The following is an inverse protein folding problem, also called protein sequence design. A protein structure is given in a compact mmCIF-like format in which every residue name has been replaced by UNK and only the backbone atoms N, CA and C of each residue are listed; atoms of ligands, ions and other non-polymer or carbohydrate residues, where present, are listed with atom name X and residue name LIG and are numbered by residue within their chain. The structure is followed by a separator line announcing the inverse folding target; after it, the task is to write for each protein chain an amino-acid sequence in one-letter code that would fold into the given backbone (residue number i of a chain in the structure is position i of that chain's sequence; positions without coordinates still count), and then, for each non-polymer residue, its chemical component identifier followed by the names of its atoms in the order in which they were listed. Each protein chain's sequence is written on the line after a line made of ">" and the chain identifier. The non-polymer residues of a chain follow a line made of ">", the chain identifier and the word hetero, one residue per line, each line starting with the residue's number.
data_IF_346990934172
#
_entry.id   IF_346990934172
#
_cell.length_a   1.000
_cell.length_b   1.000
_cell.length_c   1.000
_cell.angle_alpha   90.00
_cell.angle_beta   90.00
_cell.angle_gamma   90.00
#
_symmetry.space_group_name_H-M   'P 1'
#
loop_
_entity.id
_entity.type
_entity.pdbx_description
1 polymer ?
#
# COMPACT_ATOMS: atom_id res chain seq x y z
N UNK A 1 -4.10 27.85 -13.00
CA UNK A 1 -3.96 26.79 -12.82
C UNK A 1 -4.08 26.29 -11.39
N UNK A 2 -3.56 27.25 -10.32
CA UNK A 2 -3.42 26.64 -9.62
C UNK A 2 -4.39 27.44 -8.36
N UNK A 3 -5.02 28.57 -8.84
CA UNK A 3 -6.39 28.75 -7.91
C UNK A 3 -7.35 28.02 -8.21
N UNK A 4 -7.58 26.91 -9.60
CA UNK A 4 -8.64 26.21 -9.69
C UNK A 4 -8.53 24.88 -9.21
N UNK A 5 -7.10 24.49 -9.27
CA UNK A 5 -6.51 23.23 -8.03
C UNK A 5 -6.95 23.75 -6.47
N UNK A 6 -6.66 24.57 -6.35
CA UNK A 6 -6.82 25.20 -4.51
C UNK A 6 -7.94 25.40 -4.25
N UNK A 7 -9.35 25.95 -5.55
CA UNK A 7 -10.52 25.74 -4.87
C UNK A 7 -11.26 24.37 -5.17
N UNK A 8 -10.79 23.38 -5.95
CA UNK A 8 -11.10 22.38 -5.94
C UNK A 8 -10.74 21.63 -4.25
N UNK A 9 -9.52 21.65 -4.20
CA UNK A 9 -9.25 21.38 -3.24
C UNK A 9 -9.52 21.47 -1.78
N UNK A 10 -9.70 23.04 -1.61
CA UNK A 10 -10.75 23.11 -0.75
C UNK A 10 -12.57 22.69 -0.73
N UNK A 11 -12.44 22.20 -1.86
CA UNK A 11 -14.42 22.29 -1.61
C UNK A 11 -14.34 20.55 -1.20
N UNK A 12 -13.18 20.06 -1.51
CA UNK A 12 -12.99 18.43 -0.90
C UNK A 12 -12.65 18.36 0.48
N UNK A 13 -11.56 19.40 0.95
CA UNK A 13 -11.46 19.64 2.30
C UNK A 13 -12.59 19.97 3.46
N UNK A 14 -13.68 21.11 2.95
CA UNK A 14 -15.02 21.17 3.22
C UNK A 14 -15.71 20.19 3.21
N UNK A 15 -16.39 19.28 2.31
CA UNK A 15 -16.83 17.89 2.26
C UNK A 15 -16.37 17.13 3.30
N UNK A 16 -14.93 16.63 3.39
CA UNK A 16 -14.52 15.85 4.35
C UNK A 16 -14.61 16.73 5.59
N UNK A 17 -14.49 17.79 6.27
CA UNK A 17 -14.21 18.41 7.34
C UNK A 17 -16.27 18.62 8.08
N UNK A 18 -16.91 18.69 6.73
CA UNK A 18 -18.61 18.49 7.39
C UNK A 18 -18.82 17.04 7.12
N UNK A 19 -18.62 16.52 6.78
CA UNK A 19 -18.71 14.63 7.02
C UNK A 19 -18.56 13.98 8.08
N UNK A 20 -17.26 14.35 8.84
CA UNK A 20 -16.12 13.87 9.79
C UNK A 20 -17.29 14.05 10.97
N UNK A 21 -17.63 15.09 11.03
CA UNK A 21 -18.72 16.20 12.30
C UNK A 21 -20.15 14.94 12.11
N UNK A 22 -20.70 15.21 10.85
CA UNK A 22 -21.52 14.11 11.14
C UNK A 22 -22.01 12.68 11.30
N UNK A 23 -20.93 12.30 11.30
CA UNK A 23 -20.50 10.76 10.92
C UNK A 23 -20.03 10.29 12.77
N UNK A 24 -20.68 9.54 13.64
CA UNK A 24 -20.67 9.12 14.96
C UNK A 24 -19.33 7.85 14.51
N UNK A 25 -18.32 8.17 15.09
CA UNK A 25 -17.24 6.70 15.47
C UNK A 25 -16.76 7.14 13.81
N UNK A 26 -16.48 8.28 13.22
CA UNK A 26 -15.93 8.46 12.08
C UNK A 26 -14.62 7.60 11.90
N UNK A 27 -13.72 7.39 12.47
CA UNK A 27 -12.34 6.92 12.81
C UNK A 27 -12.23 5.42 12.61
N UNK A 28 -13.39 4.77 13.19
CA UNK A 28 -13.61 3.56 13.11
C UNK A 28 -13.91 3.35 12.18
N UNK A 29 -14.87 3.86 11.59
CA UNK A 29 -15.55 3.31 10.19
C UNK A 29 -14.61 3.70 9.04
N UNK A 30 -13.75 4.35 9.06
CA UNK A 30 -12.77 5.23 8.08
C UNK A 30 -11.89 3.75 8.24
N UNK A 31 -11.21 3.34 9.51
CA UNK A 31 -10.17 2.14 9.74
C UNK A 31 -11.02 0.84 9.05
N UNK A 32 -12.57 0.68 9.37
CA UNK A 32 -13.44 -0.37 8.85
C UNK A 32 -13.46 -0.56 7.35
N UNK A 33 -13.68 0.86 6.50
CA UNK A 33 -13.28 0.45 5.48
C UNK A 33 -12.31 0.62 4.98
N UNK A 34 -10.80 0.48 5.59
CA UNK A 34 -9.63 0.41 4.66
C UNK A 34 -9.16 -1.29 4.90
N UNK A 35 -9.56 -1.48 6.32
CA UNK A 35 -9.84 -3.52 6.59
C UNK A 35 -10.42 -3.53 5.35
N UNK A 36 -11.72 -3.82 4.94
CA UNK A 36 -12.34 -4.21 3.86
C UNK A 36 -11.55 -3.87 2.56
N UNK A 37 -10.56 -3.08 2.17
CA UNK A 37 -10.53 -2.37 1.12
C UNK A 37 -8.88 -3.29 0.98
N UNK A 38 -7.79 -2.86 1.96
CA UNK A 38 -6.66 -3.83 2.15
C UNK A 38 -6.75 -5.25 1.48
N UNK A 39 -8.03 -5.71 1.96
CA UNK A 39 -8.33 -7.37 2.24
C UNK A 39 -8.51 -7.84 0.58
N UNK A 40 -9.88 -6.58 -0.05
CA UNK A 40 -10.26 -7.07 -0.86
C UNK A 40 -8.89 -6.98 -2.31
N UNK A 41 -7.71 -6.34 -2.39
CA UNK A 41 -6.49 -5.92 -2.43
C UNK A 41 -5.61 -7.09 -2.43
N UNK A 42 -5.67 -7.57 -1.42
CA UNK A 42 -5.20 -8.99 -1.14
C UNK A 42 -5.44 -10.22 -1.92
N UNK A 43 -6.96 -10.26 -1.85
CA UNK A 43 -7.43 -11.35 -2.36
C UNK A 43 -7.41 -11.14 -3.91
N UNK A 44 -7.66 -10.09 -4.26
CA UNK A 44 -7.51 -9.69 -5.89
C UNK A 44 -6.38 -9.98 -6.57
N UNK A 45 -5.45 -9.01 -5.85
CA UNK A 45 -3.50 -9.68 -6.04
C UNK A 45 -3.39 -10.55 -5.93
N UNK A 46 -4.01 -12.21 -4.92
CA UNK A 46 -3.62 -13.51 -5.13
C UNK A 46 -4.04 -14.01 -6.07
N UNK A 47 -5.67 -13.92 -6.64
CA UNK A 47 -6.22 -14.17 -7.16
C UNK A 47 -5.64 -14.58 -8.57
N UNK A 48 -4.85 -12.87 -9.22
CA UNK A 48 -4.74 -12.19 -10.09
C UNK A 48 -3.14 -13.28 -10.56
N UNK A 49 -2.08 -12.98 -9.97
CA UNK A 49 -0.99 -12.87 -9.56
C UNK A 49 -0.67 -14.32 -9.11
N UNK A 50 -1.73 -15.25 -8.43
CA UNK A 50 -1.05 -16.53 -7.99
C UNK A 50 -1.91 -17.47 -7.81
N UNK A 51 -3.31 -17.46 -8.75
CA UNK A 51 -3.91 -18.37 -9.03
C UNK A 51 -4.28 -19.54 -7.94
N UNK A 52 -2.87 -20.49 -8.67
CA UNK A 52 -3.02 -21.92 -8.09
C UNK A 52 -3.17 -22.10 -6.06
N UNK A 53 -2.42 -20.78 -5.58
CA UNK A 53 -2.32 -20.50 -4.16
C UNK A 53 -3.49 -20.50 -3.66
N UNK A 54 -4.69 -20.15 -4.63
CA UNK A 54 -6.14 -20.03 -3.91
C UNK A 54 -6.95 -21.36 -3.75
N UNK A 55 -6.48 -22.10 -4.99
CA UNK A 55 -6.98 -23.58 -5.09
C UNK A 55 -6.63 -24.67 -5.17
N UNK A 56 -5.20 -24.42 -4.23
CA UNK A 56 -4.39 -25.23 -3.43
C UNK A 56 -4.63 -25.81 -1.97
N UNK A 57 -3.58 -26.91 -1.89
CA UNK A 57 -3.28 -26.69 -0.36
C UNK A 57 -2.80 -25.59 0.73
N UNK A 58 -1.92 -25.17 -0.06
CA UNK A 58 -1.97 -23.77 0.30
C UNK A 58 -2.67 -22.56 0.80
N UNK A 59 -4.32 -22.56 0.49
CA UNK A 59 -4.94 -21.66 0.91
C UNK A 59 -4.99 -21.26 2.62
N UNK A 60 -5.00 -22.14 3.57
CA UNK A 60 -5.55 -21.54 4.59
C UNK A 60 -4.18 -21.25 5.04
N UNK A 61 -2.88 -21.44 4.57
CA UNK A 61 -1.71 -20.45 5.18
C UNK A 61 -1.72 -19.04 4.72
N UNK A 62 -2.50 -18.71 3.24
CA UNK A 62 -2.83 -17.44 2.72
C UNK A 62 -3.74 -16.59 3.29
N UNK A 63 -4.99 -17.39 3.86
CA UNK A 63 -6.21 -16.82 4.59
C UNK A 63 -5.38 -16.33 5.92
N UNK A 64 -4.51 -16.96 6.49
CA UNK A 64 -3.95 -16.39 7.88
C UNK A 64 -3.26 -15.06 7.49
N UNK A 65 -2.47 -15.60 6.25
CA UNK A 65 -1.24 -14.16 6.18
C UNK A 65 -2.72 -12.61 6.60
N UNK A 66 -3.36 -12.80 5.68
CA UNK A 66 -4.45 -11.65 5.13
C UNK A 66 -5.28 -11.10 6.60
N UNK A 67 -4.72 -11.29 7.81
CA UNK A 67 -5.20 -10.90 8.79
C UNK A 67 -4.23 -9.70 9.31
N UNK A 68 -3.11 -10.49 9.36
CA UNK A 68 -1.91 -9.13 9.65
C UNK A 68 -1.50 -8.33 8.42
N UNK A 69 -1.77 -8.76 7.44
CA UNK A 69 -1.95 -7.87 6.72
C UNK A 69 -2.85 -7.00 5.83
N UNK A 70 -4.29 -7.14 6.17
CA UNK A 70 -5.59 -6.22 6.10
C UNK A 70 -5.26 -4.84 7.46
N UNK A 71 -5.19 -5.24 8.69
CA UNK A 71 -4.81 -4.99 9.46
C UNK A 71 -3.89 -3.60 9.68
N UNK A 72 -2.60 -4.48 9.49
CA UNK A 72 -1.39 -3.43 9.38
C UNK A 72 -1.70 -2.69 7.88
N UNK A 73 -2.39 -3.20 6.94
CA UNK A 73 -2.75 -2.27 5.73
C UNK A 73 -3.36 -1.04 5.92
N UNK A 74 -4.54 -1.45 6.39
CA UNK A 74 -5.61 -0.33 7.17
C UNK A 74 -5.22 1.00 8.16
N UNK A 75 -4.30 0.34 9.02
CA UNK A 75 -3.42 1.37 9.88
C UNK A 75 -2.83 2.26 9.02
N UNK A 76 -1.82 1.99 8.44
CA UNK A 76 -1.13 2.99 7.40
C UNK A 76 -1.90 3.76 6.59
N UNK A 77 -2.79 3.29 5.96
CA UNK A 77 -3.94 3.97 5.26
C UNK A 77 -4.48 4.63 5.78
N UNK A 78 -5.54 4.19 7.23
CA UNK A 78 -6.46 5.34 7.80
C UNK A 78 -5.03 6.33 8.39
N UNK A 79 -4.01 6.08 9.09
CA UNK A 79 -2.78 7.24 9.28
C UNK A 79 -2.57 7.72 8.02
N UNK A 80 -1.57 7.78 7.20
CA UNK A 80 -1.42 8.24 5.89
C UNK A 80 -2.64 9.11 5.19
N UNK A 81 -3.98 9.07 5.30
CA UNK A 81 -5.28 9.70 5.17
C UNK A 81 -5.44 10.94 6.05
N UNK A 82 -5.12 10.67 7.62
CA UNK A 82 -5.29 11.48 8.17
C UNK A 82 -3.86 12.84 8.49
N UNK A 83 -2.62 12.16 7.77
CA UNK A 83 -2.01 12.82 7.68
C UNK A 83 -2.16 13.94 6.62
N UNK A 84 -2.73 13.35 5.27
CA UNK A 84 -2.77 14.27 3.99
C UNK A 84 -3.86 14.87 4.05
N UNK A 85 -4.78 14.82 5.17
CA UNK A 85 -5.54 16.10 5.10
C UNK A 85 -5.24 16.92 5.88
N UNK A 86 -4.36 17.01 6.99
CA UNK A 86 -3.97 18.13 7.52
C UNK A 86 -2.69 18.57 7.05
N UNK A 87 -1.93 17.93 6.02
CA UNK A 87 -0.86 18.44 5.08
C UNK A 87 -2.16 19.21 3.91
N UNK A 88 -3.02 19.38 3.41
CA UNK A 88 -4.42 19.62 2.75
C UNK A 88 -4.73 20.96 3.46
N UNK A 89 -5.25 21.02 5.04
CA UNK A 89 -5.26 22.31 5.38
C UNK A 89 -4.27 23.12 5.73
N UNK A 90 -3.08 22.54 6.23
CA UNK A 90 -2.17 23.55 6.06
C UNK A 90 -1.76 24.07 4.27
N UNK A 91 -1.50 23.33 3.54
CA UNK A 91 -1.59 23.69 1.98
C UNK A 91 -2.68 25.18 1.82
N UNK A 92 -4.27 24.78 2.07
CA UNK A 92 -4.80 25.72 2.24
C UNK A 92 -4.63 27.37 3.02
N UNK A 93 -3.85 26.82 3.83
CA UNK A 93 -3.91 28.01 5.11
C UNK A 93 -2.79 28.90 4.42
N UNK A 94 -2.10 28.16 3.82
CA UNK A 94 -0.72 29.34 3.19
C UNK A 94 -0.89 30.24 2.14
N UNK A 95 -0.34 31.22 2.01
CA UNK A 95 -0.22 32.52 1.21
C UNK A 95 0.30 32.45 -0.22
N UNK A 96 1.48 31.37 -0.03
CA UNK A 96 2.89 31.38 -1.01
C UNK A 96 2.51 30.34 -1.74
N UNK A 97 2.42 30.29 -3.12
CA UNK A 97 2.80 29.04 -4.39
C UNK A 97 3.45 28.24 -4.10
N UNK A 98 5.16 28.47 -4.25
CA UNK A 98 6.13 27.42 -3.47
C UNK A 98 5.44 27.05 -2.32
N UNK A 99 4.65 27.57 -1.46
CA UNK A 99 4.57 26.83 0.09
C UNK A 99 3.78 25.73 -0.05
N UNK A 100 1.98 26.37 -0.72
CA UNK A 100 1.32 25.46 -0.66
C UNK A 100 1.98 23.99 -1.93
N UNK A 101 2.93 24.03 -2.75
CA UNK A 101 3.19 22.98 -3.26
C UNK A 101 3.96 22.13 -2.51
N UNK A 102 4.99 22.47 -1.98
CA UNK A 102 5.89 22.13 -0.54
C UNK A 102 5.27 21.21 0.01
N UNK A 103 3.92 21.96 0.75
CA UNK A 103 2.88 20.92 1.64
C UNK A 103 2.43 19.61 1.09
N UNK A 104 1.90 19.95 -0.53
CA UNK A 104 1.23 19.10 -0.86
C UNK A 104 2.55 17.96 -1.93
N UNK A 105 3.39 18.17 -2.01
CA UNK A 105 4.52 16.88 -2.36
C UNK A 105 4.97 15.87 -1.13
N UNK A 106 4.63 16.30 -0.06
CA UNK A 106 4.52 15.28 1.36
C UNK A 106 3.83 14.41 0.51
N UNK A 107 2.92 14.15 0.37
CA UNK A 107 1.39 13.20 -0.47
C UNK A 107 2.59 12.44 -1.35
N UNK A 108 3.71 12.81 -1.62
CA UNK A 108 4.27 11.66 -2.59
C UNK A 108 4.98 11.09 -2.19
N UNK A 109 5.92 11.39 -0.55
CA UNK A 109 6.76 10.75 -0.04
C UNK A 109 5.95 9.86 0.97
N UNK A 110 3.99 10.34 1.19
CA UNK A 110 3.57 9.17 2.06
C UNK A 110 3.59 8.18 0.85
N UNK A 111 3.40 8.31 -0.43
CA UNK A 111 2.80 7.09 -1.88
C UNK A 111 4.47 6.31 -1.63
N UNK A 112 5.50 7.14 -2.05
CA UNK A 112 6.79 6.44 -1.20
C UNK A 112 6.84 5.14 -0.22
N UNK A 113 6.49 6.07 0.68
CA UNK A 113 6.68 5.17 1.80
C UNK A 113 5.37 4.39 2.00
N UNK A 114 4.24 4.22 1.91
CA UNK A 114 3.42 2.60 1.34
C UNK A 114 3.84 1.84 1.22
N UNK A 115 4.59 2.12 -0.45
CA UNK A 115 5.29 0.72 -1.11
C UNK A 115 6.24 0.27 -0.25
N UNK A 116 6.86 0.83 0.30
CA UNK A 116 7.80 0.15 1.63
C UNK A 116 6.76 -0.58 2.39
N UNK A 117 5.77 0.28 3.33
CA UNK A 117 5.27 -0.25 4.53
C UNK A 117 4.37 -1.95 4.00
N UNK A 118 4.33 -2.03 2.08
CA UNK A 118 3.50 -3.51 2.16
C UNK A 118 4.59 -4.65 2.35
N UNK A 119 5.89 -4.06 1.88
CA UNK A 119 7.14 -4.99 1.89
C UNK A 119 6.92 -5.29 3.39
N UNK A 120 7.06 -4.07 4.58
CA UNK A 120 7.43 -4.32 5.88
C UNK A 120 5.92 -5.31 6.46
N UNK A 121 5.01 -5.17 5.93
CA UNK A 121 3.44 -5.76 6.32
C UNK A 121 4.06 -7.37 6.17
N UNK A 122 3.86 -7.31 4.70
CA UNK A 122 4.22 -9.23 4.53
C UNK A 122 5.32 -9.73 5.29
N UNK A 123 6.38 -8.99 5.43
CA UNK A 123 8.07 -9.49 5.85
C UNK A 123 6.89 -10.22 7.38
N UNK A 124 6.41 -9.01 8.06
CA UNK A 124 6.35 -9.13 9.52
C UNK A 124 4.87 -10.19 9.18
N UNK A 125 3.97 -10.06 8.70
CA UNK A 125 3.01 -11.11 8.80
C UNK A 125 3.26 -13.04 8.56
N UNK A 126 4.71 -12.74 7.68
CA UNK A 126 4.63 -14.15 7.47
C UNK A 126 5.57 -14.47 8.89
N UNK A 127 6.48 -13.79 9.51
CA UNK A 127 6.87 -13.75 11.06
C UNK A 127 5.77 -14.40 12.05
N UNK A 128 4.90 -13.26 11.77
CA UNK A 128 3.76 -13.22 13.17
C UNK A 128 2.79 -15.07 13.11
N UNK A 129 2.57 -15.17 11.49
CA UNK A 129 1.75 -16.30 11.56
C UNK A 129 2.84 -17.60 11.52
N UNK A 130 4.33 -17.55 11.66
CA UNK A 130 5.19 -18.85 12.14
C UNK A 130 5.18 -18.71 13.10
N UNK A 131 4.94 -17.26 14.05
CA UNK A 131 5.13 -17.56 15.54
C UNK A 131 3.63 -18.68 15.91
N UNK A 132 2.83 -18.96 15.09
CA UNK A 132 1.59 -18.85 15.54
C UNK A 132 1.76 -21.02 14.98
N UNK A 133 2.28 -21.16 13.85
CA UNK A 133 2.09 -22.54 12.90
C UNK A 133 3.52 -23.10 13.14
N UNK A 134 4.35 -22.83 13.98
CA UNK A 134 5.84 -23.50 14.45
C UNK A 134 6.15 -24.32 13.10
N UNK A 135 6.25 -23.26 11.77
CA UNK A 135 7.15 -24.04 10.82
C UNK A 135 8.36 -23.39 10.68
N UNK A 136 9.11 -24.73 10.29
CA UNK A 136 10.65 -24.43 9.52
C UNK A 136 10.92 -24.58 8.05
N UNK A 137 12.00 -23.59 8.15
CA UNK A 137 12.33 -23.89 5.86
C UNK A 137 13.77 -24.27 6.00
N UNK A 138 14.03 -25.15 5.10
CA UNK A 138 15.54 -25.64 4.92
C UNK A 138 15.36 -25.74 3.30
N UNK A 139 16.58 -25.28 2.61
CA UNK A 139 17.08 -25.95 1.58
C UNK A 139 17.71 -26.76 1.19
N UNK A 140 16.54 -27.57 -0.17
CA UNK A 140 16.89 -28.72 -0.09
C UNK A 140 18.21 -28.49 -0.92
N UNK A 141 18.82 -30.14 -1.39
CA UNK A 141 19.83 -29.99 -1.97
C UNK A 141 20.03 -29.18 -3.37
N UNK A 142 19.03 -28.81 -3.99
CA UNK A 142 19.05 -28.17 -5.10
C UNK A 142 18.73 -26.60 -4.95
N UNK A 143 19.13 -26.12 -3.69
CA UNK A 143 19.34 -25.22 -2.62
C UNK A 143 17.52 -24.50 -2.80
N UNK A 144 16.63 -25.08 -3.35
CA UNK A 144 15.32 -24.33 -3.02
C UNK A 144 14.87 -24.83 -1.94
N UNK A 145 13.79 -23.43 -1.27
CA UNK A 145 13.42 -23.39 0.24
C UNK A 145 11.90 -24.20 0.37
N UNK A 146 12.22 -25.10 1.20
CA UNK A 146 10.80 -25.87 1.59
C UNK A 146 10.74 -26.29 3.02
N UNK A 147 9.68 -26.44 3.45
CA UNK A 147 8.90 -26.29 4.28
C UNK A 147 8.94 -27.12 5.19
N UNK A 148 9.27 -27.65 6.22
CA UNK A 148 9.27 -28.98 7.43
C UNK A 148 8.64 -28.53 8.63
N UNK A 149 7.55 -29.38 8.74
CA UNK A 149 6.79 -29.12 10.19
C UNK A 149 7.74 -29.18 11.77
N UNK A 150 7.71 -28.26 12.73
CA UNK A 150 8.57 -28.61 13.91
C UNK A 150 8.32 -30.10 14.37
N UNK A 151 6.96 -30.53 14.29
CA UNK A 151 7.16 -32.06 14.80
C UNK A 151 7.80 -33.21 14.78
N UNK A 152 8.31 -33.03 13.46
CA UNK A 152 9.34 -33.93 12.85
C UNK A 152 10.78 -33.71 13.50
N UNK A 153 10.83 -32.75 13.87
CA UNK A 153 12.68 -32.28 14.38
C UNK A 153 12.52 -32.36 16.43
N UNK A 154 11.17 -32.45 16.83
CA UNK A 154 10.83 -32.08 18.06
C UNK A 154 11.23 -33.69 18.80
N UNK A 155 11.53 -34.22 18.18
CA UNK A 155 12.06 -35.83 18.98
C UNK A 155 13.68 -36.04 19.38
N UNK A 156 14.95 -34.78 19.08
CA UNK A 156 16.11 -34.92 19.03
C UNK A 156 16.94 -33.86 19.49
N UNK A 157 16.01 -32.65 20.11
CA UNK A 157 17.29 -31.63 20.38
C UNK A 157 16.57 -30.67 21.32
N UNK A 158 17.32 -29.79 21.96
CA UNK A 158 17.12 -28.33 23.00
C UNK A 158 16.49 -26.79 22.12
N UNK A 159 15.11 -26.88 22.52
CA UNK A 159 13.97 -26.24 22.05
C UNK A 159 14.86 -24.31 21.70
N UNK A 160 15.37 -23.89 22.07
CA UNK A 160 15.88 -23.03 22.57
C UNK A 160 16.61 -22.63 21.08
N UNK A 161 17.66 -23.85 20.73
CA UNK A 161 18.50 -23.52 19.49
C UNK A 161 18.07 -23.80 17.97
N UNK A 162 16.38 -24.56 18.14
CA UNK A 162 15.72 -25.14 17.14
C UNK A 162 15.05 -23.29 16.62
N UNK A 163 14.38 -22.52 17.95
CA UNK A 163 14.03 -21.21 17.74
C UNK A 163 14.35 -20.49 16.86
N UNK A 164 15.70 -20.03 17.36
CA UNK A 164 16.56 -19.31 16.76
C UNK A 164 17.32 -19.44 15.63
N UNK A 165 17.48 -20.89 15.20
CA UNK A 165 17.90 -21.44 13.52
C UNK A 165 16.75 -20.87 12.76
N UNK A 166 15.24 -21.00 12.96
CA UNK A 166 14.28 -20.67 12.44
C UNK A 166 13.90 -19.64 12.41
N UNK A 167 14.22 -18.49 13.33
CA UNK A 167 14.08 -16.88 12.65
C UNK A 167 15.71 -16.43 11.57
N UNK A 168 16.51 -16.73 11.70
CA UNK A 168 18.09 -16.14 10.57
C UNK A 168 17.67 -17.11 9.08
N UNK A 169 17.01 -18.60 8.99
CA UNK A 169 16.69 -18.76 7.90
C UNK A 169 15.39 -17.72 7.16
N UNK A 170 14.46 -17.82 7.82
CA UNK A 170 13.53 -16.59 7.27
C UNK A 170 14.21 -15.56 6.78
N UNK A 171 14.97 -14.13 7.48
CA UNK A 171 15.69 -13.62 6.87
C UNK A 171 16.23 -13.62 6.02
N UNK A 172 17.32 -14.90 5.68
CA UNK A 172 17.87 -15.51 4.87
C UNK A 172 16.83 -15.62 2.97
N UNK A 173 16.17 -16.06 3.78
CA UNK A 173 14.60 -16.42 2.55
C UNK A 173 14.21 -15.02 1.65
N UNK A 174 13.80 -14.18 2.81
CA UNK A 174 13.28 -12.49 2.64
C UNK A 174 13.92 -11.66 1.47
N UNK A 175 15.26 -11.85 2.40
CA UNK A 175 16.41 -11.39 1.96
C UNK A 175 17.01 -11.82 0.43
N UNK A 176 16.90 -12.74 -0.12
CA UNK A 176 16.84 -13.83 -1.17
C UNK A 176 16.25 -13.99 -2.38
N UNK A 177 14.90 -13.64 -1.92
CA UNK A 177 14.11 -13.05 -2.79
C UNK A 177 14.16 -11.32 -3.39
N UNK A 178 14.14 -10.72 -2.47
CA UNK A 178 14.85 -9.68 -2.16
C UNK A 178 15.55 -8.86 -3.68
N UNK A 179 17.04 -9.84 -3.15
CA UNK A 179 18.24 -9.85 -3.69
C UNK A 179 17.72 -10.41 -5.74
N UNK A 180 16.98 -11.42 -5.37
CA UNK A 180 16.68 -11.82 -6.51
C UNK A 180 15.30 -11.01 -7.76
N UNK A 181 14.67 -10.24 -6.90
CA UNK A 181 13.85 -9.82 -7.73
C UNK A 181 14.48 -8.02 -8.09
N UNK A 182 15.14 -7.51 -7.43
CA UNK A 182 16.39 -6.72 -8.47
C UNK A 182 17.45 -6.86 -9.12
N UNK A 183 17.75 -8.39 -9.03
CA UNK A 183 18.48 -8.44 -10.20
C UNK A 183 17.84 -9.38 -11.20
N UNK A 184 16.84 -9.57 -11.12
CA UNK A 184 16.11 -10.15 -12.39
C UNK A 184 14.09 -10.12 -12.54
N UNK A 185 14.24 -8.59 -12.37
CA UNK A 185 12.69 -8.00 -12.16
C UNK A 185 11.71 -8.48 -13.05
N UNK A 186 12.16 -9.11 -14.41
CA UNK A 186 11.09 -9.50 -15.48
C UNK A 186 10.93 -11.04 -15.33
N UNK A 187 11.66 -11.40 -14.30
CA UNK A 187 11.34 -13.17 -13.59
C UNK A 187 10.34 -12.85 -12.63
N UNK A 188 10.45 -11.71 -11.82
CA UNK A 188 9.82 -11.62 -10.85
C UNK A 188 8.57 -10.74 -11.16
N UNK A 189 7.94 -10.47 -11.95
CA UNK A 189 7.02 -9.62 -13.03
C UNK A 189 5.54 -10.07 -11.52
N UNK A 190 5.34 -11.38 -11.55
CA UNK A 190 4.15 -11.44 -10.86
C UNK A 190 4.17 -11.01 -9.13
N UNK A 191 5.17 -11.21 -8.50
CA UNK A 191 5.43 -10.67 -7.04
C UNK A 191 5.53 -9.01 -7.47
N UNK A 192 5.53 -8.42 -8.17
CA UNK A 192 5.53 -6.86 -8.36
C UNK A 192 4.62 -6.27 -8.38
N UNK A 193 3.74 -7.04 -9.37
CA UNK A 193 2.32 -6.58 -9.39
C UNK A 193 1.43 -7.21 -8.46
N UNK A 194 2.12 -8.29 -7.88
CA UNK A 194 0.88 -8.55 -6.47
C UNK A 194 1.29 -7.64 -5.65
N UNK A 195 2.94 -6.91 -5.51
CA UNK A 195 2.90 -5.75 -4.24
C UNK A 195 2.30 -4.31 -4.49
N UNK A 196 2.06 -4.29 -5.82
CA UNK A 196 1.39 -2.77 -6.83
C UNK A 196 0.29 -2.80 -6.46
N UNK A 197 -0.79 -3.83 -6.64
CA UNK A 197 -2.11 -4.06 -6.27
C UNK A 197 -2.22 -4.05 -4.82
N UNK A 198 -1.74 -4.63 -4.02
CA UNK A 198 -1.59 -4.30 -2.40
C UNK A 198 -1.26 -2.82 -2.34
N UNK A 199 -0.45 -2.28 -2.67
CA UNK A 199 -0.17 -0.81 -2.78
C UNK A 199 -1.04 0.27 -3.20
N UNK A 200 -1.75 -0.15 -4.31
CA UNK A 200 -3.10 0.74 -4.87
C UNK A 200 -4.22 1.42 -3.44
N UNK A 201 -4.38 0.58 -2.28
CA UNK A 201 -5.27 1.22 -1.73
C UNK A 201 -4.46 2.19 -1.09
N UNK A 202 -3.20 2.07 -0.40
CA UNK A 202 -2.23 3.50 0.32
C UNK A 202 -2.27 4.32 -0.56
N UNK A 203 -2.54 4.66 -1.88
CA UNK A 203 -2.16 5.53 -2.93
C UNK A 203 -3.33 6.46 -3.33
N UNK A 204 -4.00 6.07 -3.12
CA UNK A 204 -5.96 6.28 -2.87
C UNK A 204 -5.62 7.94 -2.42
N UNK A 205 -5.30 8.82 -1.46
CA UNK A 205 -5.30 10.14 -1.31
C UNK A 205 -4.37 10.86 -2.47
N UNK A 206 -2.54 10.67 -2.67
CA UNK A 206 -2.52 10.62 -3.88
C UNK A 206 -2.84 10.43 -4.89
N UNK A 207 -3.23 9.44 -5.69
CA UNK A 207 -4.10 9.52 -7.22
C UNK A 207 -5.22 10.79 -6.67
N UNK A 208 -6.09 10.52 -6.06
CA UNK A 208 -7.18 12.21 -5.88
C UNK A 208 -6.48 13.23 -6.08
N UNK A 209 -5.39 13.74 -5.45
CA UNK A 209 -4.92 14.76 -5.54
C UNK A 209 -4.04 14.62 -7.00
N UNK A 210 -3.49 13.96 -7.38
CA UNK A 210 -2.46 14.16 -8.97
C UNK A 210 -4.07 14.00 -10.34
N UNK A 211 -5.14 13.48 -9.65
CA UNK A 211 -6.04 14.02 -10.87
C UNK A 211 -7.20 15.18 -10.43
N UNK A 212 -6.88 15.74 -9.77
CA UNK A 212 -7.76 16.78 -9.15
C UNK A 212 -6.48 18.00 -10.38
N UNK A 213 -5.36 17.60 -9.65
CA UNK A 213 -4.05 18.63 -10.20
C UNK A 213 -4.50 18.41 -12.06
N UNK A 214 -4.35 17.34 -12.61
CA UNK A 214 -4.61 17.19 -14.01
C UNK A 214 -6.16 17.60 -14.69
N UNK A 215 -6.78 17.33 -13.98
CA UNK A 215 -8.51 18.09 -14.21
C UNK A 215 -8.47 19.44 -14.07
N UNK A 216 -7.33 20.35 -13.45
CA UNK A 216 -7.08 21.80 -13.28
C UNK A 216 -6.44 22.34 -14.53
N UNK A 217 -5.26 21.54 -14.81
CA UNK A 217 -4.55 21.78 -16.06
C UNK A 217 -5.52 21.41 -17.35
N UNK A 218 -6.27 20.88 -17.54
CA UNK A 218 -7.04 20.08 -18.72
C UNK A 218 -7.99 21.65 -18.74
N UNK A 219 -8.74 21.91 -18.14
CA UNK A 219 -9.39 23.01 -17.89
C UNK A 219 -9.03 24.46 -18.30
N UNK A 220 -7.70 24.15 -17.94
CA UNK A 220 -6.91 26.16 -18.29
C UNK A 220 -6.73 25.62 -20.02
N UNK A 221 -6.06 24.38 -20.53
CA UNK A 221 -5.58 24.42 -21.69
C UNK A 221 -6.82 24.27 -22.62
N UNK A 222 -8.03 23.67 -21.69
CA UNK A 222 -9.44 24.22 -22.77
C UNK A 222 -9.79 25.26 -22.93
N UNK A 223 -9.93 26.26 -22.16
CA UNK A 223 -9.90 27.58 -22.18
C UNK A 223 -8.99 28.82 -22.58
N UNK A 224 -7.97 28.04 -22.63
CA UNK A 224 -6.98 28.84 -23.65
C UNK A 224 -7.30 28.77 -25.21
N UNK A 225 -7.30 27.51 -25.61
CA UNK A 225 -7.70 26.99 -26.71
C UNK A 225 -8.85 27.71 -27.16
N UNK A 226 -10.25 27.91 -26.46
CA UNK A 226 -11.08 28.83 -26.71
C UNK A 226 -11.48 29.89 -26.99
N UNK A 227 -10.22 30.40 -26.48
CA UNK A 227 -10.14 32.05 -25.99
C UNK A 227 -8.95 32.53 -27.06
N UNK A 228 -8.11 31.87 -27.69
CA UNK A 228 -7.60 31.59 -29.28
C UNK A 228 -8.35 31.69 -30.02
N UNK A 229 -9.40 30.96 -30.42
CA UNK A 229 -10.11 30.45 -31.73
C UNK A 229 -11.23 31.63 -31.31
N UNK A 230 -11.69 32.27 -30.49
CA UNK A 230 -12.80 33.20 -30.63
C UNK A 230 -11.93 34.68 -31.09
N UNK A 231 -10.59 34.86 -30.74
CA UNK A 231 -9.86 36.09 -31.12
C UNK A 231 -9.72 35.82 -32.61
N UNK A 232 -9.35 34.72 -33.21
CA UNK A 232 -9.13 34.18 -34.99
C UNK A 232 -10.02 34.31 -35.29
N UNK A 233 -11.44 34.66 -34.99
CA UNK A 233 -12.67 34.69 -35.42
C UNK A 233 -13.16 36.09 -35.71
N UNK A 234 -12.64 36.80 -34.93
CA UNK A 234 -12.75 38.08 -34.75
C UNK A 234 -12.09 39.12 -35.63
N UNK A 235 -10.79 38.98 -36.42
CA UNK A 235 -9.87 39.35 -37.08
C UNK A 235 -10.10 39.07 -38.77
#
# INVERSE_FOLDING_TARGET
>A
MIQIWRAQLKRVYDYYRKRRVQVRCFFLKLFLFFVVLNLSCYWLALVTAFPHLVFGKALGHYAKIQIPVGLLGALFDSLSFFVTVQLVRRALASSGIVRFMAHLSVDFFIALAATWWVLFVFVLSGWLINLLDGRIYEKNPQGRWQVISIETLAHTSDDAGIRTKHWRQRTDLYRGRLVDALRHPLANLKNIYFGIIMGASAMLPTCIHLLMFLAALWRQTRRQSRHDARTSSSG
#
